data_IF_739556996809
#
_entry.id   IF_739556996809
#
_cell.length_a   1.000
_cell.length_b   1.000
_cell.length_c   1.000
_cell.angle_alpha   90.00
_cell.angle_beta   90.00
_cell.angle_gamma   90.00
#
_symmetry.space_group_name_H-M   'P 1'
#
loop_
_entity.id
_entity.type
_entity.pdbx_description
1 polymer ?
#
# COMPACT_ATOMS: atom_id res chain seq x y z
N UNK A 1 12.52 25.09 -20.46
CA UNK A 1 11.18 23.37 -19.95
C UNK A 1 11.14 23.83 -18.83
N UNK A 2 9.46 23.46 -19.17
CA UNK A 2 8.92 23.74 -17.76
C UNK A 2 8.79 22.20 -16.99
N UNK A 3 9.80 22.89 -15.48
CA UNK A 3 9.56 21.66 -14.75
C UNK A 3 8.60 20.37 -14.26
N UNK A 4 7.98 19.34 -13.99
CA UNK A 4 7.16 18.46 -13.46
C UNK A 4 7.34 17.33 -12.43
N UNK A 5 6.49 17.22 -12.01
CA UNK A 5 6.27 16.20 -10.25
C UNK A 5 5.47 15.13 -11.19
N UNK A 6 6.08 13.58 -11.20
CA UNK A 6 5.34 12.54 -11.05
C UNK A 6 5.38 11.84 -9.64
N UNK A 7 4.27 11.21 -9.20
CA UNK A 7 4.22 10.60 -7.88
C UNK A 7 3.92 9.11 -8.55
N UNK A 8 5.03 8.09 -8.88
CA UNK A 8 4.90 7.05 -9.09
C UNK A 8 5.20 5.53 -7.96
N UNK A 9 3.64 4.71 -8.82
CA UNK A 9 3.70 3.97 -8.60
C UNK A 9 4.69 2.63 -8.48
N UNK A 10 5.70 1.82 -8.31
CA UNK A 10 6.68 0.79 -8.63
C UNK A 10 5.99 -0.41 -8.86
N UNK A 11 4.86 -0.88 -7.97
CA UNK A 11 4.01 -1.90 -7.84
C UNK A 11 4.87 -2.55 -6.88
N UNK A 12 4.33 -3.92 -6.22
CA UNK A 12 4.60 -4.33 -5.36
C UNK A 12 5.57 -4.88 -4.66
N UNK A 13 6.70 -5.40 -6.01
CA UNK A 13 7.58 -5.76 -5.97
C UNK A 13 8.50 -6.29 -7.16
N UNK A 14 7.52 -7.13 -7.70
CA UNK A 14 8.81 -7.22 -9.41
C UNK A 14 8.43 -6.19 -10.44
N UNK A 15 9.70 -5.90 -10.89
CA UNK A 15 9.63 -5.20 -11.61
C UNK A 15 8.61 -5.10 -13.06
N UNK A 16 8.32 -6.47 -13.71
CA UNK A 16 7.41 -6.75 -14.34
C UNK A 16 5.70 -5.80 -14.34
N UNK A 17 5.61 -5.74 -13.30
CA UNK A 17 4.65 -5.11 -12.63
C UNK A 17 4.71 -3.62 -12.63
N UNK A 18 5.62 -2.76 -12.62
CA UNK A 18 5.61 -1.48 -13.02
C UNK A 18 5.27 -1.39 -14.64
N UNK A 19 4.15 0.47 -14.28
CA UNK A 19 3.47 0.45 -15.23
C UNK A 19 4.42 0.98 -16.67
N UNK A 20 4.17 1.13 -17.41
CA UNK A 20 4.78 1.64 -18.72
C UNK A 20 5.14 2.78 -18.77
N UNK A 21 3.61 3.37 -18.10
CA UNK A 21 3.94 5.21 -18.23
C UNK A 21 5.02 5.41 -16.40
N UNK A 22 5.34 4.74 -15.73
CA UNK A 22 5.89 5.01 -14.63
C UNK A 22 7.37 4.55 -15.22
N UNK A 23 7.31 3.76 -16.10
CA UNK A 23 8.79 3.49 -16.83
C UNK A 23 9.05 4.89 -17.38
N UNK A 24 8.39 5.23 -18.06
CA UNK A 24 8.41 6.10 -19.18
C UNK A 24 9.06 7.51 -18.32
N UNK A 25 8.76 8.21 -17.17
CA UNK A 25 8.43 9.09 -17.00
C UNK A 25 9.89 8.55 -15.79
N UNK A 26 10.03 7.70 -15.22
CA UNK A 26 11.74 7.47 -14.43
C UNK A 26 12.62 7.82 -15.50
N UNK A 27 12.40 7.32 -16.82
CA UNK A 27 13.39 7.12 -18.19
C UNK A 27 13.66 8.84 -18.08
N UNK A 28 12.71 9.86 -18.09
CA UNK A 28 12.68 11.05 -18.22
C UNK A 28 13.39 12.17 -17.03
N UNK A 29 13.28 11.66 -16.44
CA UNK A 29 13.23 11.58 -14.58
C UNK A 29 15.19 12.65 -14.47
N UNK A 30 15.12 13.55 -13.99
CA UNK A 30 16.30 14.23 -13.38
C UNK A 30 16.76 14.20 -12.47
N UNK A 31 15.92 13.75 -10.87
CA UNK A 31 15.41 13.84 -9.93
C UNK A 31 14.51 12.91 -9.67
N UNK A 32 14.91 11.19 -8.40
CA UNK A 32 14.28 10.40 -7.70
C UNK A 32 14.07 10.78 -6.15
N UNK A 33 13.34 11.11 -5.93
CA UNK A 33 12.85 11.26 -4.49
C UNK A 33 12.06 10.10 -3.97
N UNK A 34 12.60 9.05 -2.56
CA UNK A 34 11.49 8.40 -2.05
C UNK A 34 12.09 7.70 -0.97
N UNK A 35 11.67 7.06 -0.11
CA UNK A 35 11.77 6.01 0.77
C UNK A 35 13.06 5.29 0.86
N UNK A 36 13.95 5.08 1.53
CA UNK A 36 15.87 4.68 1.25
C UNK A 36 15.47 3.13 0.28
N UNK A 37 14.34 2.24 0.59
CA UNK A 37 14.13 1.36 -0.18
C UNK A 37 13.56 1.26 -1.20
N UNK A 38 12.69 1.70 -1.54
CA UNK A 38 12.35 2.76 -3.03
C UNK A 38 12.89 3.14 -3.89
N UNK A 39 13.59 3.93 -3.93
CA UNK A 39 14.94 5.03 -4.81
C UNK A 39 15.66 3.70 -5.14
N UNK A 40 16.23 2.45 -4.10
CA UNK A 40 17.24 1.57 -4.62
C UNK A 40 16.76 0.44 -5.58
N UNK A 41 15.52 0.73 -6.05
CA UNK A 41 14.88 0.10 -7.24
C UNK A 41 14.89 0.59 -8.44
N UNK A 42 15.34 2.09 -8.39
CA UNK A 42 15.81 2.68 -9.22
C UNK A 42 17.17 2.70 -10.04
N UNK A 43 17.36 2.44 -11.07
CA UNK A 43 18.74 2.07 -11.61
C UNK A 43 19.56 3.70 -11.47
N UNK A 44 20.33 3.85 -11.06
CA UNK A 44 21.45 5.57 -11.19
C UNK A 44 22.04 5.26 -13.32
N UNK A 45 21.69 6.15 -13.43
CA UNK A 45 22.05 6.52 -14.61
C UNK A 45 22.71 8.31 -14.82
N UNK A 46 23.69 8.45 -15.80
CA UNK A 46 24.24 9.84 -16.13
C UNK A 46 22.94 11.09 -16.48
N UNK A 47 23.09 12.04 -15.70
CA UNK A 47 21.71 13.06 -15.59
C UNK A 47 20.31 13.02 -14.66
N UNK A 48 20.83 11.31 -13.59
CA UNK A 48 19.76 10.90 -12.61
C UNK A 48 20.38 11.84 -11.38
N UNK A 49 19.88 12.33 -10.08
CA UNK A 49 19.96 12.69 -8.84
C UNK A 49 19.01 11.66 -8.16
N UNK A 50 19.56 10.73 -7.24
CA UNK A 50 18.44 9.69 -6.46
C UNK A 50 18.97 10.87 -5.16
N UNK A 51 17.64 10.93 -4.54
CA UNK A 51 17.32 11.85 -3.36
C UNK A 51 16.48 10.41 -2.13
N UNK A 52 17.55 9.26 -1.54
CA UNK A 52 16.44 8.16 -0.87
C UNK A 52 16.15 9.17 0.58
N UNK A 53 15.17 9.35 1.37
CA UNK A 53 14.90 9.75 2.67
C UNK A 53 14.55 8.14 3.56
N UNK A 54 14.57 8.69 4.51
CA UNK A 54 13.82 7.77 5.77
C UNK A 54 12.56 7.54 6.26
N UNK A 55 12.08 7.05 6.71
CA UNK A 55 10.32 6.80 7.32
C UNK A 55 10.24 7.63 8.01
N UNK A 56 8.89 8.86 7.65
CA UNK A 56 8.19 9.70 8.59
C UNK A 56 9.11 11.33 8.48
N UNK A 57 9.48 11.12 6.82
CA UNK A 57 9.78 12.11 6.10
C UNK A 57 9.14 12.28 5.30
N UNK A 58 7.93 11.74 5.21
CA UNK A 58 6.52 11.88 3.80
C UNK A 58 6.66 13.71 3.30
N UNK A 59 6.23 14.74 4.30
CA UNK A 59 6.19 15.97 4.12
C UNK A 59 7.02 16.89 3.44
N UNK A 60 8.28 16.07 4.21
CA UNK A 60 9.46 17.25 4.00
C UNK A 60 10.13 16.31 2.67
N UNK A 61 9.88 15.53 2.17
CA UNK A 61 10.19 15.00 1.27
C UNK A 61 9.13 15.49 -0.45
N UNK A 62 7.96 15.69 -0.05
CA UNK A 62 6.80 16.37 -0.52
C UNK A 62 7.35 17.74 -1.03
N UNK A 63 7.50 18.36 0.10
CA UNK A 63 8.12 19.81 -0.41
C UNK A 63 9.63 19.85 -1.12
N UNK A 64 10.23 19.11 -0.69
CA UNK A 64 11.61 18.64 -1.50
C UNK A 64 11.28 19.28 -2.85
N UNK A 65 10.51 17.65 -3.23
CA UNK A 65 10.31 17.47 -4.58
C UNK A 65 9.42 18.62 -5.67
N UNK A 66 8.79 19.05 -4.66
CA UNK A 66 7.93 20.27 -5.12
C UNK A 66 9.00 21.79 -5.77
N UNK A 67 9.79 21.95 -4.57
CA UNK A 67 10.60 22.76 -4.96
C UNK A 67 11.56 22.30 -6.15
N UNK A 68 12.00 21.32 -6.42
CA UNK A 68 13.13 20.80 -7.29
C UNK A 68 12.14 21.43 -8.78
N UNK A 69 10.44 20.50 -8.36
CA UNK A 69 10.02 20.67 -9.93
C UNK A 69 9.62 22.62 -10.20
N UNK A 70 9.58 22.83 -8.94
CA UNK A 70 9.24 24.72 -9.25
C UNK A 70 10.67 25.40 -9.69
N UNK A 71 11.96 24.46 -9.96
CA UNK A 71 12.82 25.03 -10.36
C UNK A 71 13.51 24.65 -11.97
N UNK A 72 11.63 23.48 -12.22
CA UNK A 72 12.71 23.23 -13.94
C UNK A 72 13.02 21.83 -13.99
N UNK A 73 13.40 21.47 -12.56
CA UNK A 73 13.28 19.98 -12.68
C UNK A 73 12.15 18.98 -13.19
N UNK A 74 12.91 17.47 -13.63
CA UNK A 74 11.97 16.47 -13.82
C UNK A 74 11.92 15.90 -12.63
N UNK A 75 10.48 15.42 -11.63
CA UNK A 75 10.81 15.16 -10.69
C UNK A 75 10.00 13.59 -11.06
N UNK A 76 10.44 12.62 -9.91
CA UNK A 76 9.88 11.55 -9.97
C UNK A 76 9.38 11.17 -8.03
N UNK A 77 8.52 10.97 -7.66
CA UNK A 77 8.80 10.49 -6.36
C UNK A 77 7.98 9.28 -6.24
N UNK A 78 8.68 8.32 -5.66
CA UNK A 78 8.36 6.97 -5.43
C UNK A 78 7.86 6.50 -4.54
N UNK A 79 6.32 5.74 -4.45
CA UNK A 79 6.32 4.93 -3.92
C UNK A 79 6.40 3.30 -4.11
N UNK A 80 6.08 2.51 -2.98
CA UNK A 80 5.85 0.85 -3.33
C UNK A 80 4.42 0.78 -3.54
N UNK A 81 4.05 0.36 -4.48
CA UNK A 81 2.70 -0.19 -4.87
C UNK A 81 2.15 0.76 -5.72
N UNK A 82 0.62 1.41 -5.02
CA UNK A 82 0.11 2.38 -5.65
C UNK A 82 0.36 3.62 -4.81
N UNK A 83 0.75 4.81 -5.44
CA UNK A 83 1.20 6.02 -4.69
C UNK A 83 -0.49 6.49 -3.87
N UNK A 84 -1.47 6.17 -4.26
CA UNK A 84 -2.73 7.50 -3.94
C UNK A 84 -3.34 5.98 -2.46
N UNK A 85 -2.47 5.09 -2.53
CA UNK A 85 -2.95 3.73 -1.44
C UNK A 85 -2.07 3.68 -0.25
N UNK A 86 -2.24 4.23 0.67
CA UNK A 86 -1.63 4.95 2.00
C UNK A 86 0.07 5.24 1.83
N UNK A 87 0.36 6.40 0.56
CA UNK A 87 1.57 6.40 0.55
C UNK A 87 1.52 7.63 0.09
N UNK A 88 2.51 8.07 -0.99
CA UNK A 88 3.21 9.47 -1.03
C UNK A 88 2.43 10.58 -1.65
N UNK A 89 1.06 10.30 -2.45
CA UNK A 89 0.52 11.08 -3.53
C UNK A 89 -0.53 11.87 -2.23
N UNK A 90 -0.99 11.34 -0.86
CA UNK A 90 -1.51 11.78 0.07
C UNK A 90 -0.78 13.27 0.19
N UNK A 91 0.39 13.06 0.88
CA UNK A 91 1.55 14.00 1.24
C UNK A 91 2.25 15.03 0.73
N UNK A 92 1.96 14.60 -0.81
CA UNK A 92 2.64 15.85 -1.91
C UNK A 92 1.51 17.36 -1.73
N UNK A 93 -0.30 15.97 -2.09
CA UNK A 93 -1.31 17.13 -2.07
C UNK A 93 -0.99 18.27 -0.98
N UNK A 94 -0.97 17.46 0.32
CA UNK A 94 -0.77 18.33 1.77
C UNK A 94 0.04 19.34 1.74
N UNK A 95 1.31 19.02 1.04
CA UNK A 95 2.32 20.31 0.90
C UNK A 95 1.67 21.49 0.26
N UNK A 96 1.02 20.80 -0.87
CA UNK A 96 0.65 22.07 -1.43
C UNK A 96 -0.76 23.07 -1.58
N UNK A 97 -1.39 22.69 -0.14
CA UNK A 97 -2.27 23.34 0.44
C UNK A 97 -1.98 24.98 0.40
N UNK A 98 -2.43 25.92 0.50
CA UNK A 98 -1.65 27.30 0.59
C UNK A 98 -0.60 27.59 -0.06
N UNK A 99 -0.11 26.89 -1.18
CA UNK A 99 0.73 26.95 -2.24
C UNK A 99 0.35 27.53 -3.39
N UNK A 100 -0.41 28.49 -3.78
CA UNK A 100 -0.64 28.74 -4.87
C UNK A 100 0.17 28.43 -6.10
N UNK A 101 1.74 29.05 -5.82
CA UNK A 101 3.38 28.25 -6.35
C UNK A 101 2.99 27.14 -6.93
N UNK A 102 3.02 26.18 -6.23
CA UNK A 102 3.31 25.17 -6.01
C UNK A 102 1.90 23.99 -7.04
N UNK A 103 0.86 24.45 -6.65
CA UNK A 103 -0.99 24.09 -7.13
C UNK A 103 -0.71 24.38 -8.96
N UNK A 104 0.37 25.51 -9.33
CA UNK A 104 0.36 25.89 -10.93
C UNK A 104 1.40 25.00 -11.26
N UNK A 105 2.08 24.20 -10.68
CA UNK A 105 3.11 23.07 -11.17
C UNK A 105 1.98 21.71 -12.07
N UNK A 106 3.06 21.62 -13.01
CA UNK A 106 2.42 19.99 -13.46
C UNK A 106 2.72 18.63 -12.55
N UNK A 107 1.61 18.41 -12.01
CA UNK A 107 1.44 17.43 -11.27
C UNK A 107 0.67 16.06 -11.62
N UNK A 108 1.26 14.84 -11.27
CA UNK A 108 0.42 13.68 -12.35
C UNK A 108 0.77 12.62 -11.03
N UNK A 109 -0.16 11.85 -10.78
CA UNK A 109 -0.16 10.72 -10.06
C UNK A 109 0.05 9.63 -10.95
N UNK A 110 0.79 8.64 -10.95
CA UNK A 110 0.86 7.30 -11.97
C UNK A 110 1.01 6.02 -11.49
N UNK A 111 -0.18 5.26 -11.43
CA UNK A 111 -0.68 4.53 -10.82
C UNK A 111 0.54 3.32 -10.67
N UNK A 112 0.31 2.79 -9.77
CA UNK A 112 0.90 1.11 -9.70
C UNK A 112 0.17 -0.41 -9.21
N UNK A 113 0.42 -1.49 -9.20
CA UNK A 113 -0.30 -2.54 -8.62
C UNK A 113 0.16 -2.23 -7.10
N UNK A 114 -0.98 -2.16 -6.46
CA UNK A 114 -0.67 -2.34 -5.12
C UNK A 114 -1.05 -3.34 -4.51
N UNK A 115 -0.29 -3.62 -2.94
CA UNK A 115 -0.09 -5.15 -2.71
C UNK A 115 -1.73 -5.48 -2.25
N UNK A 116 -2.49 -5.15 -2.39
CA UNK A 116 -3.89 -5.73 -2.09
C UNK A 116 -4.20 -6.72 -3.33
N UNK A 117 -4.14 -5.99 -4.78
CA UNK A 117 -4.31 -6.77 -5.59
C UNK A 117 -3.76 -7.65 -6.08
N UNK A 118 -2.46 -7.65 -6.03
CA UNK A 118 -1.23 -8.51 -5.88
C UNK A 118 -1.77 -9.46 -5.30
N UNK A 119 -1.98 -9.43 -3.80
CA UNK A 119 -2.01 -10.74 -2.98
C UNK A 119 -3.46 -11.10 -3.27
N UNK A 120 -4.36 -10.40 -3.72
CA UNK A 120 -5.76 -11.12 -4.02
C UNK A 120 -5.25 -12.08 -5.45
N UNK A 121 -4.54 -11.66 -6.06
CA UNK A 121 -4.16 -11.85 -7.43
C UNK A 121 -3.28 -12.98 -7.46
N UNK A 122 -2.81 -13.68 -6.50
CA UNK A 122 -1.69 -14.92 -6.04
C UNK A 122 -2.71 -15.70 -5.55
N UNK A 123 -3.78 -15.24 -4.66
CA UNK A 123 -4.86 -16.23 -3.58
C UNK A 123 -5.77 -16.65 -4.81
N UNK A 124 -5.87 -16.15 -5.54
CA UNK A 124 -6.99 -16.32 -6.61
C UNK A 124 -7.92 -15.08 -6.78
N UNK A 125 -9.58 -14.88 -6.09
CA UNK A 125 -10.15 -13.90 -6.17
C UNK A 125 -11.01 -13.83 -4.77
N UNK A 126 -10.30 -13.48 -3.87
CA UNK A 126 -10.78 -13.17 -2.27
C UNK A 126 -11.24 -12.04 -2.27
N UNK A 127 -11.16 -10.88 -3.14
CA UNK A 127 -11.94 -9.69 -3.24
C UNK A 127 -12.62 -9.41 -4.61
N UNK A 128 -13.66 -10.52 -4.13
CA UNK A 128 -15.02 -10.53 -5.78
C UNK A 128 -16.09 -10.61 -5.77
N UNK A 129 -16.25 -9.93 -4.03
CA UNK A 129 -17.26 -9.00 -3.64
C UNK A 129 -16.81 -7.46 -2.99
N UNK A 130 -17.88 -7.05 -2.69
CA UNK A 130 -17.58 -5.52 -1.87
C UNK A 130 -16.46 -5.68 -0.70
N UNK A 131 -15.52 -4.72 -0.98
CA UNK A 131 -14.55 -5.10 0.27
C UNK A 131 -13.85 -3.52 0.07
N UNK A 132 -13.49 -3.26 1.39
CA UNK A 132 -12.35 -2.21 1.90
C UNK A 132 -10.89 -2.81 2.62
N UNK A 133 -10.27 -1.14 2.48
CA UNK A 133 -9.20 -1.18 2.73
C UNK A 133 -8.52 -0.23 3.59
N UNK A 134 -8.02 -0.70 5.03
CA UNK A 134 -7.68 -0.55 6.06
C UNK A 134 -6.23 -0.49 6.25
N UNK A 135 -5.29 0.62 6.63
CA UNK A 135 -4.17 1.01 7.23
C UNK A 135 -4.03 0.83 8.56
N UNK A 136 -3.88 -0.44 9.12
CA UNK A 136 -4.00 -0.86 10.68
C UNK A 136 -2.41 0.39 11.42
N UNK A 137 -1.66 1.06 10.94
CA UNK A 137 -0.51 2.25 11.38
C UNK A 137 -1.59 3.20 12.05
N UNK A 138 -1.45 3.32 13.21
CA UNK A 138 -1.57 4.45 14.49
C UNK A 138 -0.91 5.57 14.69
N UNK A 139 -0.19 5.29 13.35
CA UNK A 139 1.10 6.59 13.97
C UNK A 139 0.08 8.21 13.34
N UNK A 140 -0.79 8.08 12.65
CA UNK A 140 -1.61 9.58 12.05
C UNK A 140 -3.02 9.30 12.34
N UNK A 141 -3.10 8.39 13.12
CA UNK A 141 -4.78 8.22 13.78
C UNK A 141 -4.49 7.83 15.15
N UNK A 142 -6.19 7.37 16.01
CA UNK A 142 -5.68 7.26 16.76
C UNK A 142 -6.53 5.30 16.72
N UNK A 143 -6.25 4.33 17.35
CA UNK A 143 -6.60 3.21 17.44
C UNK A 143 -7.82 3.02 17.57
N UNK A 144 -8.54 3.21 18.70
CA UNK A 144 -9.61 3.68 18.81
C UNK A 144 -10.92 3.55 17.06
N UNK A 145 -10.28 4.52 16.20
CA UNK A 145 -10.80 4.56 15.12
C UNK A 145 -10.61 3.51 13.61
N UNK A 146 -9.60 3.07 14.39
CA UNK A 146 -8.67 1.55 13.51
C UNK A 146 -10.27 0.43 13.67
N UNK A 147 -10.22 0.19 15.10
CA UNK A 147 -10.99 -0.82 15.72
C UNK A 147 -12.09 0.06 15.24
N UNK A 148 -12.52 0.88 15.31
CA UNK A 148 -14.08 1.37 14.95
C UNK A 148 -14.29 0.84 13.45
N UNK A 149 -13.73 0.74 12.52
CA UNK A 149 -13.94 0.69 11.09
C UNK A 149 -13.71 -0.95 10.60
N UNK A 150 -12.86 -1.59 11.71
CA UNK A 150 -12.69 -3.02 11.44
C UNK A 150 -14.06 -3.56 11.62
N UNK A 151 -14.84 -2.91 13.10
CA UNK A 151 -15.86 -3.80 13.72
C UNK A 151 -16.92 -3.36 12.64
N UNK A 152 -16.92 -2.00 11.86
CA UNK A 152 -18.01 -2.01 10.72
C UNK A 152 -17.72 -2.63 9.61
N UNK A 153 -16.47 -2.96 9.35
CA UNK A 153 -16.54 -3.55 8.04
C UNK A 153 -17.06 -4.73 8.36
N UNK A 154 -16.30 -5.87 9.63
CA UNK A 154 -16.69 -7.21 10.41
C UNK A 154 -18.69 -7.19 9.78
N UNK A 155 -19.15 -6.60 10.53
CA UNK A 155 -20.60 -6.32 10.78
C UNK A 155 -21.39 -6.10 9.52
N UNK A 156 -20.68 -5.56 8.42
CA UNK A 156 -21.13 -5.22 7.20
C UNK A 156 -20.74 -6.34 6.61
N UNK A 157 -19.96 -7.82 6.72
CA UNK A 157 -19.74 -8.90 6.33
C UNK A 157 -19.07 -8.27 4.93
N UNK A 158 -18.10 -7.46 4.85
CA UNK A 158 -17.05 -6.85 3.82
C UNK A 158 -16.14 -7.75 3.88
N UNK A 159 -15.62 -8.22 2.75
CA UNK A 159 -13.46 -8.40 3.06
C UNK A 159 -12.54 -7.47 3.07
N UNK A 160 -11.72 -6.93 3.67
CA UNK A 160 -10.75 -6.18 4.31
C UNK A 160 -9.99 -6.89 3.67
N UNK A 161 -8.80 -5.92 3.04
CA UNK A 161 -7.47 -5.37 3.09
C UNK A 161 -6.67 -4.87 4.34
N UNK A 162 -5.89 -5.10 4.72
CA UNK A 162 -4.73 -4.87 6.08
C UNK A 162 -3.58 -4.30 5.32
N UNK A 163 -3.16 -2.92 5.46
CA UNK A 163 -1.83 -2.70 5.40
C UNK A 163 -1.31 -2.26 6.65
N UNK A 164 0.17 -2.72 6.81
CA UNK A 164 0.82 -2.27 8.34
C UNK A 164 0.16 -2.69 9.31
N UNK A 165 0.16 -4.24 9.23
CA UNK A 165 -0.35 -5.37 10.29
C UNK A 165 0.15 -5.20 11.57
N UNK A 166 1.51 -5.08 11.37
CA UNK A 166 2.60 -4.95 12.60
C UNK A 166 3.72 -4.45 12.34
N UNK A 167 4.28 -3.96 13.24
CA UNK A 167 5.88 -3.35 13.28
C UNK A 167 6.43 -3.75 14.34
N UNK A 168 7.82 -3.90 14.77
CA UNK A 168 8.90 -3.42 15.97
C UNK A 168 8.20 -2.06 16.93
N UNK A 169 7.68 -0.75 16.07
CA UNK A 169 7.60 -0.28 17.29
C UNK A 169 5.73 -0.22 17.61
N UNK A 170 5.27 -1.11 16.42
CA UNK A 170 3.79 -1.38 16.84
C UNK A 170 3.11 -2.78 17.84
N UNK A 171 3.88 -3.54 18.05
CA UNK A 171 3.89 -4.91 18.16
C UNK A 171 2.78 -5.74 18.31
N UNK A 172 1.61 -4.60 19.07
CA UNK A 172 0.11 -5.29 19.70
C UNK A 172 -0.61 -4.87 18.85
N UNK A 173 -0.72 -3.99 17.84
CA UNK A 173 -1.76 -3.42 16.81
C UNK A 173 -2.61 -4.55 16.09
N UNK A 174 -1.75 -5.61 15.73
CA UNK A 174 -2.65 -6.78 14.48
C UNK A 174 -3.53 -7.92 15.49
N UNK A 175 -2.38 -7.60 17.03
CA UNK A 175 -3.30 -8.46 18.09
C UNK A 175 -4.14 -7.92 18.32
N UNK A 176 -4.43 -7.13 18.85
CA UNK A 176 -6.09 -6.34 19.11
C UNK A 176 -6.56 -6.53 17.93
N UNK A 177 -6.51 -6.21 16.60
CA UNK A 177 -7.40 -6.48 15.34
C UNK A 177 -8.30 -8.04 15.36
N UNK A 178 -6.95 -9.08 15.30
CA UNK A 178 -7.21 -10.17 15.41
C UNK A 178 -8.20 -10.46 16.54
N UNK A 179 -8.02 -10.08 17.94
CA UNK A 179 -9.32 -10.13 19.04
C UNK A 179 -10.66 -9.53 18.26
N UNK A 180 -10.58 -8.22 18.10
CA UNK A 180 -12.41 -7.35 17.15
C UNK A 180 -12.47 -8.69 16.65
N UNK A 181 -11.80 -8.91 15.53
CA UNK A 181 -12.15 -9.98 14.63
C UNK A 181 -13.11 -11.30 14.99
N UNK A 182 -12.09 -11.89 15.99
CA UNK A 182 -12.96 -13.17 17.04
C UNK A 182 -14.41 -12.71 17.78
N UNK A 183 -14.45 -11.34 18.13
CA UNK A 183 -15.78 -11.09 18.53
C UNK A 183 -16.61 -10.71 17.46
N UNK A 184 -16.32 -10.53 16.31
CA UNK A 184 -17.08 -9.88 15.17
C UNK A 184 -17.76 -11.17 13.95
N UNK A 185 -16.69 -11.78 14.01
CA UNK A 185 -16.45 -12.86 12.60
C UNK A 185 -16.81 -14.09 13.59
N UNK A 186 -17.14 -15.51 12.29
CA UNK A 186 -16.61 -16.76 12.73
C UNK A 186 -15.56 -17.08 12.92
N UNK A 187 -15.36 -18.67 13.65
CA UNK A 187 -13.91 -19.31 13.72
C UNK A 187 -13.31 -19.50 12.17
N UNK A 188 -14.16 -19.94 11.63
CA UNK A 188 -13.94 -20.22 10.00
C UNK A 188 -13.25 -19.29 8.93
N UNK A 189 -13.83 -18.22 9.37
CA UNK A 189 -13.15 -17.04 8.15
C UNK A 189 -11.71 -16.86 8.12
N UNK A 190 -11.83 -17.21 6.82
CA UNK A 190 -10.35 -17.30 5.99
C UNK A 190 -9.64 -16.06 5.67
N UNK A 191 -8.39 -15.91 6.55
CA UNK A 191 -7.04 -14.85 6.52
C UNK A 191 -6.60 -15.32 5.73
N UNK A 192 -5.80 -14.72 4.58
CA UNK A 192 -4.72 -14.64 3.81
C UNK A 192 -3.52 -13.78 4.11
N UNK A 193 -2.59 -14.03 4.57
CA UNK A 193 -1.19 -13.31 4.55
C UNK A 193 -0.21 -13.47 3.59
N UNK A 194 -0.11 -12.65 3.18
CA UNK A 194 0.77 -12.14 1.60
C UNK A 194 1.73 -11.25 2.32
N UNK A 195 2.67 -12.35 2.23
CA UNK A 195 3.99 -11.55 2.75
C UNK A 195 5.53 -11.18 1.68
N UNK A 196 5.72 -10.33 1.30
CA UNK A 196 6.37 -9.98 0.27
C UNK A 196 6.21 -10.16 -1.28
N UNK A 197 4.86 -10.35 -1.21
CA UNK A 197 3.97 -10.61 -3.00
C UNK A 197 4.84 -9.79 -3.85
N UNK A 198 5.10 -10.76 -4.90
CA UNK A 198 5.91 -10.84 -6.18
C UNK A 198 7.32 -10.47 -5.81
N UNK A 199 7.74 -10.62 -4.98
CA UNK A 199 9.17 -10.64 -4.52
C UNK A 199 9.95 -12.34 -4.85
N UNK A 200 11.07 -12.72 -4.87
CA UNK A 200 11.79 -13.86 -4.63
C UNK A 200 11.91 -14.37 -3.38
N UNK A 201 11.23 -13.62 -2.25
CA UNK A 201 10.81 -13.98 -1.09
C UNK A 201 9.19 -14.08 -0.51
N UNK A 202 8.61 -14.17 -1.33
CA UNK A 202 7.00 -14.32 -1.46
C UNK A 202 6.32 -15.43 -0.68
N UNK A 203 5.95 -15.50 0.37
CA UNK A 203 5.06 -16.11 1.19
C UNK A 203 3.33 -15.95 1.33
N UNK A 204 2.64 -16.98 1.06
CA UNK A 204 1.30 -16.79 0.59
C UNK A 204 0.91 -18.22 1.75
N UNK A 205 0.46 -17.67 2.96
CA UNK A 205 -0.19 -18.59 3.86
C UNK A 205 -1.94 -17.73 3.69
N UNK A 206 -2.89 -19.40 3.71
CA UNK A 206 -4.55 -19.04 4.52
C UNK A 206 -4.61 -19.89 5.17
N UNK A 207 -5.20 -19.29 6.42
CA UNK A 207 -5.66 -20.03 7.76
C UNK A 207 -7.03 -19.34 8.17
N UNK A 208 -7.83 -20.23 8.97
CA UNK A 208 -9.00 -19.74 9.17
C UNK A 208 -8.71 -18.97 11.03
N UNK A 209 -9.50 -17.68 10.57
CA UNK A 209 -8.90 -16.75 11.94
C UNK A 209 -8.62 -17.37 13.61
N UNK A 210 -9.36 -18.99 13.53
CA UNK A 210 -8.99 -19.05 15.06
C UNK A 210 -7.69 -20.01 14.85
N UNK A 211 -6.83 -20.21 13.88
CA UNK A 211 -5.48 -20.29 13.67
C UNK A 211 -4.71 -18.96 13.46
N UNK A 212 -4.73 -18.21 13.26
CA UNK A 212 -4.47 -16.76 12.49
C UNK A 212 -3.76 -16.41 13.92
N UNK A 213 -2.58 -15.99 14.48
CA UNK A 213 -1.58 -15.25 15.15
C UNK A 213 -0.87 -13.97 14.89
N UNK A 214 -0.72 -12.99 15.89
CA UNK A 214 0.11 -11.64 15.47
C UNK A 214 1.47 -12.23 14.19
N UNK A 215 1.95 -13.14 14.61
CA UNK A 215 3.42 -13.12 14.33
C UNK A 215 3.18 -13.83 13.20
N UNK A 216 2.08 -14.23 12.05
CA UNK A 216 2.46 -14.49 10.74
C UNK A 216 2.05 -13.23 10.00
N UNK A 217 2.52 -11.78 10.83
CA UNK A 217 2.26 -10.38 10.11
C UNK A 217 3.11 -9.91 10.28
N UNK A 218 3.99 -9.34 9.42
CA UNK A 218 5.63 -8.04 9.64
C UNK A 218 5.34 -7.05 8.87
N UNK A 219 5.68 -6.13 8.76
CA UNK A 219 5.67 -4.92 7.99
C UNK A 219 5.57 -4.79 6.42
N UNK A 220 6.31 -6.20 6.17
CA UNK A 220 6.01 -6.59 4.41
C UNK A 220 4.94 -7.80 3.90
N UNK A 221 4.11 -7.86 4.97
CA UNK A 221 3.20 -8.42 5.28
C UNK A 221 1.77 -8.14 4.76
N UNK A 222 0.72 -8.03 3.53
CA UNK A 222 -0.50 -7.69 3.86
C UNK A 222 -1.37 -8.58 3.99
N UNK A 223 -2.72 -8.54 4.91
CA UNK A 223 -3.85 -9.68 5.42
C UNK A 223 -5.09 -9.27 4.31
N UNK A 224 -5.41 -10.29 3.84
CA UNK A 224 -7.21 -10.39 3.44
C UNK A 224 -7.53 -11.47 4.08
N UNK A 225 -8.52 -10.55 4.95
CA UNK A 225 -9.66 -10.76 5.42
C UNK A 225 -10.86 -11.20 4.37
N UNK A 226 -11.68 -12.71 4.40
CA UNK A 226 -12.49 -12.87 3.42
C UNK A 226 -14.14 -12.15 4.07
N UNK A 227 -14.97 -12.61 3.68
CA UNK A 227 -16.23 -12.23 4.13
C UNK A 227 -16.96 -13.82 4.49
N UNK A 228 -17.85 -13.58 5.03
CA UNK A 228 -18.73 -15.38 5.34
C UNK A 228 -18.78 -16.25 4.72
N UNK A 229 -18.97 -15.54 2.97
CA UNK A 229 -19.24 -16.69 2.10
C UNK A 229 -17.51 -17.17 1.44
N UNK A 230 -16.77 -16.27 1.95
CA UNK A 230 -15.32 -16.46 1.31
C UNK A 230 -15.12 -18.31 1.63
N UNK A 231 -14.27 -19.00 0.33
CA UNK A 231 -14.27 -20.55 0.42
C UNK A 231 -12.88 -20.94 -0.44
N UNK A 232 -12.23 -21.71 -0.14
CA UNK A 232 -11.16 -22.73 -0.64
C UNK A 232 -12.35 -23.16 -1.93
N UNK A 233 -11.23 -23.43 -3.26
CA UNK A 233 -11.27 -24.23 -4.40
C UNK A 233 -10.17 -24.78 -4.85
N UNK A 234 -9.74 -25.95 -4.59
CA UNK A 234 -8.55 -26.22 -4.45
C UNK A 234 -7.58 -25.31 -3.65
N UNK A 235 -6.24 -24.95 -4.60
CA UNK A 235 -5.25 -23.98 -4.10
C UNK A 235 -6.08 -22.41 -3.61
N UNK A 236 -7.06 -21.93 -4.29
CA UNK A 236 -7.37 -20.77 -4.58
C UNK A 236 -8.49 -20.52 -3.58
N UNK A 237 -8.36 -19.12 -3.12
CA UNK A 237 -9.26 -18.49 -2.01
C UNK A 237 -10.25 -17.57 -3.11
N UNK A 238 -11.60 -17.78 -2.69
CA UNK A 238 -12.02 -16.68 -3.87
C UNK A 238 -13.34 -16.11 -2.79
N UNK A 239 -14.23 -15.00 -2.94
CA UNK A 239 -15.35 -14.64 -2.74
C UNK A 239 -16.29 -14.52 -3.72
N UNK A 240 -17.52 -15.51 -3.47
CA UNK A 240 -18.61 -15.41 -4.47
C UNK A 240 -19.14 -13.95 -5.22
N UNK A 241 -19.27 -13.90 -6.69
CA UNK A 241 -19.93 -12.35 -6.22
C UNK A 241 -21.07 -12.50 -6.01
N UNK A 242 -22.15 -13.54 -6.05
CA UNK A 242 -23.73 -13.32 -5.24
C UNK A 242 -23.58 -14.06 -3.18
N UNK A 243 -24.76 -13.17 -2.94
CA UNK A 243 -24.85 -13.84 -1.43
C UNK A 243 -26.22 -14.64 -1.27
N UNK A 244 -26.88 -15.23 -2.64
CA UNK A 244 -27.81 -16.48 -2.64
C UNK A 244 -26.74 -17.83 -2.25
#
# INVERSE_FOLDING_TARGET
MNGWLCIAGLGPGDEALVTPEVSQALAQATDVLGYIPYVARVAPRPGLTLHPSDNREELDRAGAALALAAQGARVVVVSSGDPGVFAMAAAVFEAMEGRPDWQALDVRVLPGITAMLAAAARAGAPLGHDFCAINLSDNLKPAALIETRVRAAAGADMAMAFYNPRSASRPHTFEHVLQVLRETCEPERLLIFARAVTTPQEQLRCVPLAEATPEMADMRTLVIVGNSTTRRVGRFVYTPRSTA
#
